data_IF_103360578746
#
_entry.id   IF_103360578746
#
_cell.length_a   1.000
_cell.length_b   1.000
_cell.length_c   1.000
_cell.angle_alpha   90.00
_cell.angle_beta   90.00
_cell.angle_gamma   90.00
#
_symmetry.space_group_name_H-M   'P 1'
#
loop_
_entity.id
_entity.type
_entity.pdbx_description
1 polymer ?
#
# COMPACT_ATOMS: atom_id res chain seq x y z
N UNK A 1 -56.84 -21.90 -9.52
CA UNK A 1 -55.49 -21.21 -10.22
C UNK A 1 -54.58 -20.34 -9.44
N UNK A 2 -53.84 -21.01 -8.34
CA UNK A 2 -52.59 -20.09 -7.88
C UNK A 2 -51.43 -20.93 -7.77
N UNK A 3 -50.54 -21.04 -9.15
CA UNK A 3 -49.06 -21.00 -9.28
C UNK A 3 -48.55 -20.24 -10.64
N UNK A 4 -48.16 -19.20 -9.77
CA UNK A 4 -47.20 -18.55 -10.38
C UNK A 4 -46.39 -17.57 -9.88
N UNK A 5 -46.30 -17.31 -8.54
CA UNK A 5 -45.78 -16.47 -8.04
C UNK A 5 -44.67 -16.64 -6.88
N UNK A 6 -44.52 -18.36 -7.18
CA UNK A 6 -43.16 -18.43 -6.58
C UNK A 6 -42.14 -18.53 -7.08
N UNK A 7 -41.78 -18.64 -8.37
CA UNK A 7 -40.90 -18.78 -9.50
C UNK A 7 -40.08 -17.29 -9.06
N UNK A 8 -40.87 -16.04 -9.62
CA UNK A 8 -40.39 -15.01 -9.26
C UNK A 8 -39.63 -14.57 -8.41
N UNK A 9 -40.23 -14.97 -6.93
CA UNK A 9 -39.09 -14.36 -5.76
C UNK A 9 -37.87 -14.60 -5.33
N UNK A 10 -37.48 -16.37 -6.18
CA UNK A 10 -36.64 -17.10 -5.97
C UNK A 10 -35.38 -16.65 -6.97
N UNK A 11 -35.82 -16.59 -8.21
CA UNK A 11 -35.10 -16.15 -9.18
C UNK A 11 -35.03 -14.18 -8.94
N UNK A 12 -35.58 -13.37 -8.47
CA UNK A 12 -35.31 -12.17 -7.96
C UNK A 12 -34.07 -12.33 -6.94
N UNK A 13 -34.29 -12.77 -5.53
CA UNK A 13 -33.80 -13.37 -5.14
C UNK A 13 -31.73 -13.84 -5.54
N UNK A 14 -32.08 -14.45 -6.52
CA UNK A 14 -30.97 -15.35 -6.62
C UNK A 14 -30.21 -13.98 -7.59
N UNK A 15 -30.75 -12.73 -8.59
CA UNK A 15 -30.37 -11.91 -9.52
C UNK A 15 -30.18 -10.64 -8.60
N UNK A 16 -30.58 -10.45 -7.64
CA UNK A 16 -29.85 -10.01 -6.14
C UNK A 16 -28.61 -9.67 -5.36
N UNK A 17 -28.82 -11.43 -5.08
CA UNK A 17 -27.22 -11.97 -4.76
C UNK A 17 -26.23 -11.92 -5.74
N UNK A 18 -26.65 -12.23 -7.01
CA UNK A 18 -25.47 -11.95 -7.76
C UNK A 18 -25.10 -10.26 -8.03
N UNK A 19 -26.19 -9.84 -7.98
CA UNK A 19 -25.74 -8.08 -8.34
C UNK A 19 -24.91 -7.47 -7.20
N UNK A 20 -25.72 -8.35 -6.00
CA UNK A 20 -24.57 -7.81 -5.22
C UNK A 20 -23.05 -8.42 -4.70
N UNK A 21 -22.98 -9.94 -5.16
CA UNK A 21 -21.49 -10.12 -5.63
C UNK A 21 -20.60 -9.64 -6.71
N UNK A 22 -21.25 -8.98 -7.80
CA UNK A 22 -20.54 -8.27 -8.52
C UNK A 22 -20.58 -6.89 -8.33
N UNK A 23 -21.30 -6.15 -7.07
CA UNK A 23 -20.97 -4.85 -6.88
C UNK A 23 -19.68 -4.85 -6.06
N UNK A 24 -20.05 -5.55 -5.12
CA UNK A 24 -18.66 -6.02 -4.21
C UNK A 24 -17.37 -6.45 -4.79
N UNK A 25 -17.60 -7.06 -6.12
CA UNK A 25 -16.42 -6.73 -6.85
C UNK A 25 -15.79 -5.68 -7.44
N UNK A 26 -16.80 -4.42 -7.85
CA UNK A 26 -16.41 -3.33 -8.40
C UNK A 26 -15.55 -1.98 -7.21
N UNK A 27 -15.70 -2.32 -6.27
CA UNK A 27 -15.23 -1.13 -5.49
C UNK A 27 -13.69 -1.29 -4.90
N UNK A 28 -13.02 0.07 -5.86
CA UNK A 28 -12.04 0.06 -5.40
C UNK A 28 -11.57 1.10 -4.23
N UNK A 29 -10.96 0.40 -3.35
CA UNK A 29 -10.59 1.08 -1.86
C UNK A 29 -9.63 1.90 -2.00
N UNK A 30 -9.21 3.12 -1.33
CA UNK A 30 -8.13 3.85 -1.32
C UNK A 30 -7.52 4.07 0.08
N UNK A 31 -6.31 4.05 -0.01
CA UNK A 31 -5.78 3.74 1.35
C UNK A 31 -5.00 4.56 1.50
N UNK A 32 -3.99 5.23 2.37
CA UNK A 32 -3.21 6.24 2.67
C UNK A 32 -2.29 6.25 3.61
N UNK A 33 -1.13 6.45 3.71
CA UNK A 33 -0.24 6.09 5.03
C UNK A 33 1.17 7.13 5.22
N UNK A 34 0.74 7.82 6.12
CA UNK A 34 1.47 8.98 6.71
C UNK A 34 2.20 8.28 7.74
N UNK A 35 3.77 7.88 7.85
CA UNK A 35 4.35 7.38 8.89
C UNK A 35 5.34 7.23 9.16
N UNK A 36 6.29 7.10 10.43
CA UNK A 36 7.49 7.21 11.27
C UNK A 36 7.77 5.76 10.50
N UNK A 37 9.10 5.77 9.94
CA UNK A 37 9.36 3.84 9.77
C UNK A 37 10.95 4.12 10.44
N UNK A 38 11.43 4.22 11.16
CA UNK A 38 12.82 4.17 12.32
C UNK A 38 12.98 5.44 12.09
N UNK A 39 14.31 5.97 11.70
CA UNK A 39 14.79 7.73 11.27
C UNK A 39 14.24 7.88 10.09
N UNK A 40 12.78 7.15 9.28
CA UNK A 40 12.49 8.43 8.29
C UNK A 40 11.22 8.60 8.75
N UNK A 41 11.08 9.25 7.90
CA UNK A 41 9.21 10.10 7.41
C UNK A 41 8.52 9.33 6.42
N UNK A 42 7.85 7.91 5.87
CA UNK A 42 6.97 7.56 4.29
C UNK A 42 5.92 8.41 4.87
N UNK A 43 5.63 9.20 3.55
CA UNK A 43 4.87 10.49 3.40
C UNK A 43 4.23 9.85 1.88
N UNK A 44 2.90 10.60 1.91
CA UNK A 44 1.67 10.67 0.99
C UNK A 44 1.99 9.27 0.08
N UNK A 45 2.03 8.04 0.89
CA UNK A 45 2.32 6.34 0.50
C UNK A 45 0.34 6.68 0.27
N UNK A 46 0.46 5.58 -0.86
CA UNK A 46 -0.91 5.51 -1.32
C UNK A 46 -0.77 4.09 -2.06
N UNK A 47 -2.28 3.25 -1.56
CA UNK A 47 -2.73 2.25 -2.28
C UNK A 47 -3.98 2.10 -2.43
N UNK A 48 -4.27 1.42 -3.86
CA UNK A 48 -5.72 1.08 -4.38
C UNK A 48 -6.19 -0.29 -4.22
N UNK A 49 -6.85 -0.59 -4.03
CA UNK A 49 -7.35 -1.98 -3.96
C UNK A 49 -8.46 -2.34 -3.89
N UNK A 50 -9.34 -3.62 -4.61
CA UNK A 50 -10.31 -3.73 -5.02
C UNK A 50 -10.15 -4.52 -6.79
N UNK A 51 -11.62 -5.09 -6.60
CA UNK A 51 -11.84 -5.69 -7.83
C UNK A 51 -10.66 -6.64 -8.53
N UNK A 52 -9.91 -7.18 -7.65
CA UNK A 52 -9.19 -8.41 -8.02
C UNK A 52 -7.32 -7.26 -8.15
N UNK A 53 -7.65 -6.64 -8.20
CA UNK A 53 -6.42 -5.28 -8.91
C UNK A 53 -6.43 -4.61 -7.14
N UNK A 54 -4.17 -4.75 -6.95
CA UNK A 54 -3.72 -3.65 -6.06
C UNK A 54 -2.65 -2.97 -7.32
N UNK A 55 -2.70 -1.87 -6.76
CA UNK A 55 -2.20 -0.75 -7.46
C UNK A 55 -1.65 0.27 -6.27
N UNK A 56 -0.45 0.43 -6.00
CA UNK A 56 0.53 0.90 -5.52
C UNK A 56 0.64 2.27 -6.88
N UNK A 57 0.18 3.24 -6.54
CA UNK A 57 0.65 4.51 -6.72
C UNK A 57 1.88 5.30 -6.39
N UNK A 58 2.97 5.43 -7.53
CA UNK A 58 3.60 6.34 -6.97
C UNK A 58 4.00 7.52 -6.39
N UNK A 59 5.60 8.20 -6.25
CA UNK A 59 5.22 9.59 -5.44
C UNK A 59 4.51 9.57 -4.10
N UNK A 60 5.07 8.79 -3.66
CA UNK A 60 5.91 9.17 -2.01
C UNK A 60 6.80 9.42 -1.65
N UNK A 61 7.17 9.73 -0.42
CA UNK A 61 8.31 10.75 -0.29
C UNK A 61 8.86 10.10 1.07
N UNK A 62 10.27 9.86 1.33
CA UNK A 62 10.93 9.95 2.25
C UNK A 62 12.03 10.67 3.15
N UNK A 63 11.38 10.76 4.51
CA UNK A 63 12.39 12.20 5.07
C UNK A 63 13.04 11.66 5.53
N UNK A 64 14.10 11.70 5.98
CA UNK A 64 15.08 11.96 6.99
C UNK A 64 14.77 12.33 8.33
N UNK A 65 15.04 11.75 9.58
CA UNK A 65 14.75 12.44 10.58
C UNK A 65 16.33 12.94 11.35
N UNK A 66 17.72 12.14 10.85
CA UNK A 66 18.47 12.61 11.56
C UNK A 66 19.47 12.96 10.13
N UNK A 67 20.51 13.54 10.39
CA UNK A 67 21.09 14.07 9.51
C UNK A 67 22.26 13.39 9.53
N UNK A 68 22.10 11.75 9.17
CA UNK A 68 23.72 10.95 8.75
C UNK A 68 23.56 10.67 7.71
N UNK A 69 24.74 9.94 7.09
CA UNK A 69 25.20 9.40 5.67
C UNK A 69 23.93 8.20 5.38
N UNK A 70 23.50 8.68 4.51
CA UNK A 70 22.73 7.00 4.04
C UNK A 70 23.65 6.67 2.81
N UNK A 71 23.69 5.95 2.61
CA UNK A 71 24.51 5.30 1.11
C UNK A 71 23.02 4.49 -0.11
N UNK A 72 22.38 3.82 0.67
CA UNK A 72 21.78 2.74 0.15
C UNK A 72 20.72 2.30 0.72
N UNK A 73 19.27 2.66 -0.12
CA UNK A 73 17.82 2.42 0.88
C UNK A 73 17.23 1.62 0.05
N UNK A 74 16.72 0.41 0.42
CA UNK A 74 15.81 -0.57 0.07
C UNK A 74 14.43 -1.06 0.53
N UNK A 75 13.51 -0.46 -0.24
CA UNK A 75 12.03 -0.15 0.19
C UNK A 75 11.05 -1.42 -0.13
N UNK A 76 10.77 -1.88 0.66
CA UNK A 76 9.88 -3.49 0.40
C UNK A 76 8.78 -3.28 0.92
N UNK A 77 7.59 -3.81 0.22
CA UNK A 77 6.16 -3.93 0.63
C UNK A 77 5.64 -5.61 -0.03
N UNK A 78 5.31 -6.18 1.29
CA UNK A 78 4.45 -7.15 1.06
C UNK A 78 3.19 -7.24 1.91
N UNK A 79 2.39 -8.09 0.73
CA UNK A 79 0.62 -8.34 1.26
C UNK A 79 0.66 -9.78 1.68
N UNK A 80 0.40 -10.18 3.14
CA UNK A 80 0.25 -11.42 3.69
C UNK A 80 1.62 -12.12 3.47
N UNK A 81 2.89 -11.58 3.87
CA UNK A 81 4.32 -11.85 3.00
C UNK A 81 4.74 -12.36 1.94
N UNK A 82 3.67 -12.05 1.16
CA UNK A 82 3.92 -12.18 -0.67
C UNK A 82 4.51 -10.60 -0.77
N UNK A 83 5.47 -10.99 -1.53
CA UNK A 83 6.23 -9.47 -1.62
C UNK A 83 5.51 -8.75 -2.95
N UNK A 84 5.30 -7.93 -3.06
CA UNK A 84 4.41 -6.50 -3.89
C UNK A 84 5.19 -5.72 -4.93
N UNK A 85 6.18 -5.46 -3.80
CA UNK A 85 6.91 -4.19 -4.18
C UNK A 85 8.48 -4.53 -3.43
N UNK A 86 9.73 -4.19 -4.32
CA UNK A 86 11.08 -4.18 -4.00
C UNK A 86 11.84 -3.11 -4.95
N UNK A 87 12.28 -1.70 -4.12
CA UNK A 87 13.42 -1.00 -4.74
C UNK A 87 14.38 -0.87 -4.29
N UNK A 88 15.56 -1.26 -4.67
CA UNK A 88 16.76 -0.96 -4.08
C UNK A 88 17.55 0.83 -5.25
N UNK A 89 17.88 1.33 -3.93
CA UNK A 89 18.21 2.85 -3.99
C UNK A 89 19.38 3.18 -3.77
N UNK A 90 20.39 3.51 -4.39
CA UNK A 90 22.47 3.58 -4.21
C UNK A 90 22.47 5.19 -4.52
N UNK A 91 23.72 5.76 -3.93
CA UNK A 91 24.43 7.10 -4.13
C UNK A 91 23.73 7.82 -3.60
N UNK A 92 23.06 7.43 -2.43
CA UNK A 92 22.77 8.48 -1.69
C UNK A 92 23.83 9.57 -0.51
N UNK A 93 25.17 9.07 -0.61
CA UNK A 93 26.75 9.28 -0.33
C UNK A 93 26.08 10.84 -0.05
N UNK A 94 26.54 11.83 -1.38
CA UNK A 94 26.44 12.96 -1.03
C UNK A 94 24.63 13.91 -0.82
N UNK A 95 23.80 13.02 -0.45
CA UNK A 95 22.67 13.69 -0.41
C UNK A 95 21.71 13.49 0.88
N UNK A 96 22.59 13.23 2.12
CA UNK A 96 22.13 13.29 2.95
C UNK A 96 23.29 14.00 4.53
N UNK A 97 24.27 14.62 3.73
CA UNK A 97 24.95 15.71 4.51
C UNK A 97 24.29 16.74 5.96
N UNK A 98 24.74 17.08 6.65
CA UNK A 98 24.29 17.83 7.67
C UNK A 98 23.26 19.04 7.56
N UNK A 99 23.65 19.87 6.50
CA UNK A 99 22.14 20.46 6.01
C UNK A 99 20.72 20.13 5.14
N UNK A 100 20.56 18.99 5.32
CA UNK A 100 19.87 18.27 4.29
C UNK A 100 18.61 17.71 5.42
N UNK A 101 18.16 18.13 6.69
CA UNK A 101 16.76 17.86 7.31
C UNK A 101 15.54 18.52 6.28
N UNK A 102 15.65 19.03 5.41
CA UNK A 102 14.12 19.30 5.12
C UNK A 102 14.09 18.63 3.54
N UNK A 103 15.18 17.98 3.09
CA UNK A 103 15.34 17.28 1.48
C UNK A 103 14.44 15.92 1.91
N UNK A 104 13.45 16.26 0.67
CA UNK A 104 12.34 14.78 0.67
C UNK A 104 13.02 13.89 -0.45
N UNK A 105 13.44 13.11 -0.46
CA UNK A 105 13.24 11.85 -1.21
C UNK A 105 12.42 11.43 -2.15
N UNK A 106 12.02 11.96 -3.34
CA UNK A 106 11.09 11.29 -4.04
C UNK A 106 11.04 10.24 -4.89
N UNK A 107 10.22 9.45 -4.63
CA UNK A 107 10.37 7.84 -5.04
C UNK A 107 9.42 8.38 -6.89
N UNK A 108 10.29 7.86 -7.79
CA UNK A 108 9.91 8.25 -8.95
C UNK A 108 8.59 7.83 -9.33
N UNK A 109 7.31 7.96 -10.10
CA UNK A 109 6.14 8.00 -9.91
C UNK A 109 5.63 6.53 -10.67
N UNK A 110 5.79 5.37 -10.23
CA UNK A 110 5.64 3.67 -10.69
C UNK A 110 4.52 3.52 -10.18
N UNK A 111 3.41 2.99 -11.40
CA UNK A 111 2.06 2.65 -10.75
C UNK A 111 2.28 1.20 -11.33
N UNK A 112 2.53 0.21 -10.07
CA UNK A 112 2.61 -1.41 -10.21
C UNK A 112 0.79 -1.55 -9.78
N UNK A 113 0.65 -2.28 -11.00
CA UNK A 113 -0.37 -3.12 -10.96
C UNK A 113 0.02 -4.33 -10.58
N UNK A 114 -1.00 -5.09 -9.63
CA UNK A 114 -0.94 -6.09 -9.89
C UNK A 114 -2.69 -6.71 -10.15
N UNK A 115 -2.65 -7.77 -10.80
CA UNK A 115 -3.96 -8.41 -11.00
C UNK A 115 -3.82 -9.99 -10.41
N UNK A 116 -5.48 -10.25 -9.99
CA UNK A 116 -5.38 -11.37 -9.52
C UNK A 116 -5.27 -11.45 -8.08
N UNK A 117 -5.23 -10.26 -7.03
CA UNK A 117 -4.76 -10.44 -5.74
C UNK A 117 -6.00 -9.63 -5.03
N UNK A 118 -7.08 -10.29 -4.45
CA UNK A 118 -8.06 -10.25 -3.70
C UNK A 118 -7.40 -9.79 -2.53
N UNK A 119 -7.78 -8.38 -2.35
CA UNK A 119 -7.32 -8.16 -0.75
C UNK A 119 -8.26 -8.08 -0.24
N UNK A 120 -8.36 -8.10 1.08
CA UNK A 120 -9.32 -8.71 2.18
C UNK A 120 -9.04 -7.33 3.46
N UNK A 121 -10.01 -6.61 4.16
CA UNK A 121 -9.38 -5.58 5.17
C UNK A 121 -8.57 -6.90 6.27
N UNK A 122 -9.26 -8.18 6.50
CA UNK A 122 -7.68 -8.83 7.72
C UNK A 122 -6.52 -9.14 6.70
N UNK A 123 -6.01 -8.95 5.70
CA UNK A 123 -4.82 -8.82 5.24
C UNK A 123 -3.96 -7.99 5.79
N UNK A 124 -2.51 -8.01 6.32
CA UNK A 124 -1.16 -7.54 6.90
C UNK A 124 -0.47 -6.90 5.53
N UNK A 125 -0.52 -5.86 4.94
CA UNK A 125 0.52 -4.84 4.77
C UNK A 125 1.30 -4.85 5.33
N UNK A 126 2.65 -5.32 5.01
CA UNK A 126 3.96 -5.14 5.87
C UNK A 126 5.11 -3.89 4.55
N UNK A 127 5.48 -2.75 5.02
CA UNK A 127 6.76 -2.02 4.73
C UNK A 127 7.64 -2.87 5.90
N UNK A 128 8.67 -2.72 4.92
CA UNK A 128 10.51 -3.27 4.97
C UNK A 128 10.82 -2.10 4.14
N UNK A 129 11.98 -1.31 5.56
CA UNK A 129 12.96 -0.29 4.91
C UNK A 129 14.52 -0.77 5.46
N UNK A 130 15.49 -1.40 4.62
CA UNK A 130 16.58 -1.70 5.11
C UNK A 130 17.29 -0.29 4.62
N UNK A 131 18.08 0.50 5.07
CA UNK A 131 19.18 1.38 5.01
C UNK A 131 20.20 1.39 5.73
N UNK A 132 21.40 1.94 4.83
CA UNK A 132 23.04 1.96 5.69
C UNK A 132 22.88 3.54 6.13
N UNK A 133 23.07 3.43 7.60
CA UNK A 133 22.93 4.96 7.93
C UNK A 133 25.07 4.86 8.86
N UNK A 134 25.69 5.82 8.02
CA UNK A 134 26.74 5.23 9.20
C UNK A 134 27.65 4.22 8.56
N UNK A 135 27.12 3.39 7.79
CA UNK A 135 28.19 1.91 7.00
C UNK A 135 27.10 1.23 8.06
N UNK A 136 25.97 1.17 9.05
CA UNK A 136 25.53 0.11 9.84
C UNK A 136 24.21 0.21 9.07
N UNK A 137 24.45 -1.11 9.03
CA UNK A 137 22.67 -1.47 8.27
C UNK A 137 21.20 -1.60 9.99
N UNK A 138 20.64 -0.56 9.14
CA UNK A 138 19.20 -0.49 9.70
C UNK A 138 17.92 -1.40 9.33
N UNK A 139 17.46 -1.45 9.89
CA UNK A 139 16.12 -2.39 9.04
C UNK A 139 15.20 -2.33 10.20
N UNK A 140 14.15 -1.63 9.25
CA UNK A 140 12.68 -1.21 9.97
C UNK A 140 11.65 -2.06 9.14
N UNK A 141 11.31 -2.64 10.28
CA UNK A 141 9.27 -3.19 9.68
C UNK A 141 8.12 -2.74 10.27
N UNK A 142 7.10 -2.05 9.64
CA UNK A 142 5.97 -2.26 9.93
C UNK A 142 5.21 -2.55 9.70
N UNK A 143 3.94 -3.31 9.95
CA UNK A 143 2.94 -3.91 9.77
C UNK A 143 1.71 -3.18 9.99
N UNK A 144 0.62 -2.95 9.03
CA UNK A 144 -0.48 -2.39 8.72
C UNK A 144 -1.52 -3.52 8.79
N UNK A 145 -2.81 -3.02 9.27
CA UNK A 145 -4.06 -4.20 9.03
C UNK A 145 -4.50 -2.91 7.53
N UNK A 146 -4.80 -3.94 6.59
CA UNK A 146 -6.18 -3.34 5.61
C UNK A 146 -7.26 -2.70 5.90
N UNK A 147 -7.80 -3.01 6.94
CA UNK A 147 -9.41 -2.11 8.26
C UNK A 147 -8.67 -0.85 8.51
N UNK A 148 -7.15 -0.55 8.96
CA UNK A 148 -6.28 0.13 9.46
C UNK A 148 -6.33 1.41 8.43
N UNK A 149 -6.04 0.71 7.56
CA UNK A 149 -5.51 1.45 6.56
C UNK A 149 -7.11 2.44 5.50
N UNK A 150 -7.86 2.02 5.70
CA UNK A 150 -9.41 2.28 4.61
C UNK A 150 -9.60 3.76 4.55
N UNK A 151 -9.40 4.67 4.21
CA UNK A 151 -9.47 5.87 3.83
C UNK A 151 -11.44 5.83 3.15
N UNK A 152 -12.23 6.53 4.46
CA UNK A 152 -13.65 6.47 3.91
C UNK A 152 -13.56 7.92 3.42
N UNK A 153 -13.64 8.10 2.04
CA UNK A 153 -14.29 9.27 1.29
C UNK A 153 -15.70 9.28 1.12
N UNK A 154 -15.88 9.93 2.45
CA UNK A 154 -17.26 10.51 2.47
C UNK A 154 -17.07 12.49 1.73
#
# INVERSE_FOLDING_TARGET
>A
MKKGVIVSFVGLIFIITLLIIELQESQMTYYKLDTQLGDLNLNHFRIVAGGGQLIIPGGYELQPLVAEEMTELSFTITLNQTMIYSSLMSGFEDAFTSEWSDRTLKLEQFDLKHENINVKPSDSLNITLSYYLDNELQTVTKSFSMDELAYDFT
#
